data_IF_963487198446
#
_entry.id   IF_963487198446
#
_cell.length_a   1.000
_cell.length_b   1.000
_cell.length_c   1.000
_cell.angle_alpha   90.00
_cell.angle_beta   90.00
_cell.angle_gamma   90.00
#
_symmetry.space_group_name_H-M   'P 1'
#
loop_
_entity.id
_entity.type
_entity.pdbx_description
1 polymer ?
#
# COMPACT_ATOMS: atom_id res chain seq x y z
N UNK A 1 33.86 -11.84 13.66
CA UNK A 1 32.73 -10.61 12.92
C UNK A 1 32.16 -11.58 11.66
N UNK A 2 33.22 -11.52 10.74
CA UNK A 2 32.41 -12.40 8.94
C UNK A 2 31.62 -13.44 9.53
N UNK A 3 32.50 -14.66 10.35
CA UNK A 3 31.64 -15.81 10.56
C UNK A 3 30.42 -15.88 10.95
N UNK A 4 30.06 -15.00 12.23
CA UNK A 4 28.58 -14.92 13.02
C UNK A 4 27.90 -14.51 11.84
N UNK A 5 28.27 -13.57 10.97
CA UNK A 5 26.98 -13.05 10.11
C UNK A 5 26.82 -13.50 9.12
N UNK A 6 27.81 -14.77 8.82
CA UNK A 6 27.32 -16.08 7.77
C UNK A 6 26.53 -16.94 8.10
N UNK A 7 26.78 -17.21 9.66
CA UNK A 7 26.03 -18.33 10.60
C UNK A 7 24.79 -17.58 10.66
N UNK A 8 24.29 -16.66 11.03
CA UNK A 8 23.21 -15.43 11.21
C UNK A 8 22.53 -15.74 9.70
N UNK A 9 22.75 -15.53 8.86
CA UNK A 9 22.53 -15.64 7.30
C UNK A 9 21.71 -16.76 7.18
N UNK A 10 22.39 -18.25 7.21
CA UNK A 10 22.17 -19.42 7.16
C UNK A 10 20.92 -20.02 8.17
N UNK A 11 20.99 -19.54 9.34
CA UNK A 11 19.87 -19.98 9.93
C UNK A 11 18.74 -19.01 9.60
N UNK A 12 18.43 -17.70 9.44
CA UNK A 12 17.44 -17.44 8.79
C UNK A 12 17.12 -17.41 7.68
N UNK A 13 17.75 -18.29 6.38
CA UNK A 13 17.15 -18.69 5.57
C UNK A 13 16.41 -20.15 5.63
N UNK A 14 17.23 -20.96 6.59
CA UNK A 14 16.45 -22.21 6.96
C UNK A 14 15.40 -21.69 7.36
N UNK A 15 14.67 -20.86 8.68
CA UNK A 15 13.96 -20.20 9.29
C UNK A 15 12.88 -19.55 8.00
N UNK A 16 13.47 -19.00 7.07
CA UNK A 16 12.58 -18.93 6.04
C UNK A 16 11.70 -19.61 5.36
N UNK A 17 10.44 -19.39 5.22
CA UNK A 17 9.11 -20.18 4.59
C UNK A 17 9.60 -19.72 2.89
N UNK A 18 9.67 -20.97 2.10
CA UNK A 18 9.64 -20.99 0.60
C UNK A 18 7.86 -20.81 0.34
N UNK A 19 8.08 -20.40 -0.80
CA UNK A 19 6.64 -20.31 -1.82
C UNK A 19 7.26 -20.01 -3.17
N UNK A 20 5.90 -20.64 -3.99
CA UNK A 20 5.92 -20.96 -5.55
C UNK A 20 5.08 -19.24 -5.84
N UNK A 21 5.86 -18.72 -7.17
CA UNK A 21 5.20 -17.88 -7.59
C UNK A 21 5.08 -18.57 -9.05
N UNK A 22 4.04 -18.69 -9.62
CA UNK A 22 3.44 -19.31 -10.74
C UNK A 22 3.33 -17.46 -11.53
N UNK A 23 3.63 -17.70 -12.82
CA UNK A 23 2.86 -16.41 -13.81
C UNK A 23 2.41 -17.14 -15.51
N UNK A 24 1.87 -16.39 -15.93
CA UNK A 24 1.32 -16.37 -17.24
C UNK A 24 2.52 -15.86 -18.31
N UNK A 25 3.76 -15.63 -18.02
CA UNK A 25 4.87 -15.25 -19.28
C UNK A 25 5.09 -16.27 -20.13
N UNK A 26 4.85 -16.26 -20.94
CA UNK A 26 5.67 -17.45 -21.87
C UNK A 26 6.98 -17.03 -22.53
N UNK A 27 7.43 -15.68 -22.30
CA UNK A 27 8.71 -15.45 -22.87
C UNK A 27 9.56 -15.35 -21.56
N UNK A 28 10.43 -16.37 -21.47
CA UNK A 28 11.05 -16.70 -20.32
C UNK A 28 11.94 -15.39 -19.94
N UNK A 29 12.72 -14.53 -20.91
CA UNK A 29 13.68 -12.90 -20.95
C UNK A 29 12.68 -12.04 -20.54
N UNK A 30 11.39 -12.01 -20.12
CA UNK A 30 10.45 -10.83 -20.44
C UNK A 30 10.55 -9.90 -19.29
N UNK A 31 10.90 -10.44 -17.98
CA UNK A 31 10.79 -10.28 -16.66
C UNK A 31 12.49 -11.20 -15.81
N UNK A 32 12.75 -10.49 -14.95
CA UNK A 32 13.66 -10.80 -14.04
C UNK A 32 12.74 -11.74 -12.89
N UNK A 33 13.67 -12.65 -11.95
CA UNK A 33 13.05 -13.11 -10.93
C UNK A 33 12.93 -12.50 -9.79
N UNK A 34 13.96 -11.28 -9.69
CA UNK A 34 14.08 -10.14 -8.95
C UNK A 34 12.62 -9.34 -9.16
N UNK A 35 11.95 -9.03 -10.58
CA UNK A 35 10.84 -7.85 -10.57
C UNK A 35 9.80 -9.12 -10.95
N UNK A 36 9.34 -10.23 -10.88
CA UNK A 36 8.39 -10.95 -10.60
C UNK A 36 7.69 -11.17 -9.08
N UNK A 37 9.16 -10.97 -8.29
CA UNK A 37 9.55 -11.17 -6.96
C UNK A 37 8.33 -9.53 -6.21
N UNK A 38 8.96 -8.55 -6.81
CA UNK A 38 8.98 -7.44 -6.52
C UNK A 38 7.53 -7.19 -6.77
N UNK A 39 6.71 -7.61 -7.84
CA UNK A 39 5.83 -6.85 -8.15
C UNK A 39 4.48 -7.78 -7.40
N UNK A 40 4.98 -8.96 -7.05
CA UNK A 40 3.96 -10.13 -6.42
C UNK A 40 3.83 -9.09 -4.99
N UNK A 41 4.91 -8.48 -4.11
CA UNK A 41 4.86 -8.11 -2.74
C UNK A 41 4.14 -6.89 -2.84
N UNK A 42 4.40 -6.32 -4.08
CA UNK A 42 3.15 -5.02 -4.05
C UNK A 42 2.25 -4.99 -4.33
N UNK A 43 1.70 -6.28 -4.80
CA UNK A 43 0.30 -6.21 -4.16
C UNK A 43 -0.47 -5.76 -2.62
N UNK A 44 0.24 -6.03 -1.67
CA UNK A 44 -0.07 -6.14 -0.40
C UNK A 44 -0.43 -4.63 -0.67
N UNK A 45 -0.06 -3.42 -1.13
CA UNK A 45 -1.09 -2.01 -1.29
C UNK A 45 -1.82 -1.80 -1.24
N UNK A 46 -2.64 -3.17 -2.05
CA UNK A 46 -4.17 -3.11 -2.58
C UNK A 46 -5.13 -3.22 -1.39
N UNK A 47 -4.27 -4.16 -0.95
CA UNK A 47 -4.92 -4.95 0.48
C UNK A 47 -5.70 -3.86 1.00
N UNK A 48 -4.51 -2.78 1.40
CA UNK A 48 -4.29 -1.47 2.56
C UNK A 48 -5.13 -0.26 2.14
N UNK A 49 -5.36 -0.36 0.92
CA UNK A 49 -6.61 0.30 0.37
C UNK A 49 -8.52 -0.14 0.67
N UNK A 50 -7.86 -1.40 0.71
CA UNK A 50 -9.71 -1.57 0.75
C UNK A 50 -10.11 -1.61 2.39
N UNK A 51 -8.76 -1.89 3.10
CA UNK A 51 -9.30 -1.76 4.85
C UNK A 51 -9.59 -0.46 5.30
N UNK A 52 -9.33 0.83 4.19
CA UNK A 52 -9.91 2.22 4.17
C UNK A 52 -11.08 1.98 4.00
N UNK A 53 -11.69 1.28 2.51
CA UNK A 53 -13.14 1.16 2.29
C UNK A 53 -14.16 0.30 3.88
N UNK A 54 -13.30 -0.69 4.51
CA UNK A 54 -13.89 -1.00 5.49
C UNK A 54 -13.81 -0.62 7.14
N UNK A 55 -12.98 0.83 6.87
CA UNK A 55 -12.83 1.09 8.23
C UNK A 55 -14.25 1.60 8.88
N UNK A 56 -14.61 1.95 9.81
CA UNK A 56 -15.82 2.03 10.36
C UNK A 56 -16.38 3.80 10.51
N UNK A 57 -15.30 4.23 10.92
CA UNK A 57 -15.13 5.46 10.33
C UNK A 57 -15.68 6.17 8.69
N UNK A 58 -16.13 5.04 7.93
CA UNK A 58 -17.00 5.69 6.59
C UNK A 58 -18.20 5.30 7.15
N UNK A 59 -18.81 5.54 8.08
CA UNK A 59 -20.17 5.31 8.66
C UNK A 59 -21.42 4.38 8.16
N UNK A 60 -20.20 3.49 7.57
CA UNK A 60 -20.87 2.44 6.82
C UNK A 60 -22.42 2.16 7.60
N UNK A 61 -22.32 1.84 9.31
CA UNK A 61 -23.23 1.47 10.01
C UNK A 61 -24.44 2.42 9.62
N UNK A 62 -24.20 3.57 9.54
CA UNK A 62 -25.55 4.13 9.24
C UNK A 62 -26.15 4.46 8.10
N UNK A 63 -25.45 3.81 6.87
CA UNK A 63 -26.02 3.27 5.86
C UNK A 63 -26.94 2.33 5.66
N UNK A 64 -28.38 2.85 6.43
CA UNK A 64 -29.22 1.27 6.50
C UNK A 64 -29.88 1.29 4.51
N UNK A 65 -28.69 0.28 4.08
CA UNK A 65 -29.29 0.44 2.58
C UNK A 65 -29.39 -0.94 2.47
N UNK A 66 -30.72 -1.34 2.17
CA UNK A 66 -31.76 -2.51 2.81
C UNK A 66 -31.60 -2.86 1.08
N UNK A 67 -31.10 -2.56 0.18
CA UNK A 67 -31.69 -2.62 -1.74
C UNK A 67 -30.07 -2.45 -1.83
N UNK A 68 -29.94 -3.79 -2.73
CA UNK A 68 -28.75 -4.36 -3.37
C UNK A 68 -28.54 -2.75 -4.38
N UNK A 69 -28.89 -2.55 -4.76
CA UNK A 69 -28.83 -1.34 -6.24
C UNK A 69 -27.97 -0.11 -5.47
N UNK A 70 -28.01 0.41 -3.94
CA UNK A 70 -27.87 1.13 -3.51
C UNK A 70 -26.58 0.78 -2.94
N UNK A 71 -26.64 -0.40 -2.23
CA UNK A 71 -24.97 -1.04 -2.04
C UNK A 71 -23.63 -0.97 -3.47
N UNK A 72 -24.67 -1.14 -4.32
CA UNK A 72 -23.64 -1.29 -5.48
C UNK A 72 -23.25 0.02 -5.88
N UNK A 73 -24.10 1.30 -6.30
CA UNK A 73 -23.84 2.56 -6.42
C UNK A 73 -23.12 3.11 -4.98
N UNK A 74 -23.17 2.60 -3.78
CA UNK A 74 -22.19 3.34 -2.77
C UNK A 74 -21.20 2.79 -2.91
N UNK A 75 -20.48 1.53 -3.03
CA UNK A 75 -19.14 0.50 -3.44
C UNK A 75 -18.31 1.16 -4.46
N UNK A 76 -19.22 1.83 -5.64
CA UNK A 76 -18.51 2.58 -6.47
C UNK A 76 -17.95 3.79 -6.73
N UNK A 77 -18.65 4.65 -5.92
CA UNK A 77 -18.59 5.90 -5.29
C UNK A 77 -17.41 6.01 -4.13
N UNK A 78 -17.58 4.99 -3.07
CA UNK A 78 -16.02 4.80 -2.08
C UNK A 78 -14.71 4.28 -2.72
N UNK A 79 -15.22 3.54 -4.02
CA UNK A 79 -13.95 3.12 -4.86
C UNK A 79 -13.27 4.22 -5.28
N UNK A 80 -14.10 4.97 -5.85
CA UNK A 80 -13.97 6.45 -7.09
C UNK A 80 -13.02 7.57 -5.93
N UNK A 81 -13.80 7.98 -4.66
CA UNK A 81 -13.24 8.16 -3.91
C UNK A 81 -11.59 8.28 -3.37
N UNK A 82 -11.47 6.57 -2.68
CA UNK A 82 -10.47 6.09 -2.58
C UNK A 82 -9.34 6.01 -3.69
N UNK A 83 -9.64 5.95 -5.42
CA UNK A 83 -9.22 6.21 -6.14
C UNK A 83 -8.36 7.77 -6.00
N UNK A 84 -9.40 8.72 -6.23
CA UNK A 84 -8.49 9.85 -5.67
C UNK A 84 -7.72 10.17 -4.68
N UNK A 85 -8.52 9.62 -3.48
CA UNK A 85 -7.42 9.94 -2.52
C UNK A 85 -5.81 9.20 -2.94
N UNK A 86 -6.05 8.02 -3.37
CA UNK A 86 -4.66 7.80 -2.98
C UNK A 86 -3.77 8.05 -4.81
N UNK A 87 -4.72 8.65 -5.66
CA UNK A 87 -3.77 9.62 -6.29
C UNK A 87 -3.31 10.88 -6.11
N UNK A 88 -4.25 11.78 -4.66
CA UNK A 88 -3.78 12.75 -4.28
C UNK A 88 -2.35 12.78 -3.69
N UNK A 89 -2.56 11.37 -2.31
CA UNK A 89 -1.41 11.43 -1.79
C UNK A 89 0.36 10.83 -2.73
N UNK A 90 0.03 10.42 -3.71
CA UNK A 90 0.63 10.48 -5.12
C UNK A 90 1.74 11.54 -5.27
N UNK A 91 0.76 12.29 -5.71
CA UNK A 91 1.07 13.57 -6.19
C UNK A 91 1.75 14.37 -4.99
N UNK A 92 1.05 14.55 -4.08
CA UNK A 92 1.93 15.19 -2.88
C UNK A 92 3.25 14.35 -2.46
N UNK A 93 3.68 13.31 -2.21
CA UNK A 93 4.49 12.78 -2.05
C UNK A 93 5.76 13.25 -3.23
N UNK A 94 5.30 13.66 -4.68
CA UNK A 94 5.84 13.21 -5.94
C UNK A 94 6.61 15.12 -5.72
N UNK A 95 5.47 16.05 -5.45
CA UNK A 95 5.80 17.41 -5.14
C UNK A 95 6.81 17.52 -3.67
N UNK A 96 6.43 16.86 -3.10
CA UNK A 96 7.36 17.09 -1.72
C UNK A 96 8.72 16.22 -1.83
N UNK A 97 8.97 15.29 -2.96
CA UNK A 97 10.45 14.77 -3.62
C UNK A 97 10.80 15.88 -4.23
N UNK A 98 10.37 16.84 -5.34
CA UNK A 98 10.40 17.84 -6.48
C UNK A 98 11.06 18.95 -5.47
N UNK A 99 10.38 19.48 -4.50
CA UNK A 99 11.24 19.96 -3.55
C UNK A 99 11.47 20.14 -2.63
N UNK A 100 12.40 18.49 -2.61
CA UNK A 100 12.68 18.01 -1.10
C UNK A 100 13.10 18.74 -0.02
N UNK A 101 11.53 18.77 0.38
CA UNK A 101 11.30 19.31 1.69
C UNK A 101 10.11 18.24 2.22
N UNK A 102 10.54 17.68 3.73
CA UNK A 102 9.77 16.43 4.20
C UNK A 102 8.46 17.58 5.17
N UNK A 103 7.36 17.03 5.58
CA UNK A 103 6.56 17.72 6.39
C UNK A 103 6.90 17.21 8.01
N UNK A 104 6.28 17.47 8.73
CA UNK A 104 6.20 16.69 10.19
C UNK A 104 5.14 15.75 10.56
N UNK A 105 5.33 14.71 10.58
CA UNK A 105 4.55 13.54 11.13
C UNK A 105 4.09 14.14 12.92
N UNK A 106 2.74 13.40 12.95
CA UNK A 106 2.42 13.19 14.29
C UNK A 106 2.65 13.51 15.73
N UNK A 107 4.05 12.75 15.10
CA UNK A 107 5.37 12.73 16.66
C UNK A 107 6.13 13.62 16.21
N UNK A 108 6.22 14.85 15.16
CA UNK A 108 6.92 15.62 15.07
C UNK A 108 8.30 15.57 14.29
N UNK A 109 8.42 14.60 13.88
CA UNK A 109 9.54 13.75 12.98
C UNK A 109 8.77 14.13 11.55
N UNK A 110 10.36 14.55 10.97
CA UNK A 110 10.62 14.87 8.95
C UNK A 110 10.13 13.93 8.46
N UNK A 111 8.84 13.68 7.39
CA UNK A 111 8.81 12.54 6.64
C UNK A 111 8.67 12.98 5.09
N UNK A 112 9.04 12.15 4.29
CA UNK A 112 8.74 12.02 2.59
C UNK A 112 7.77 11.46 2.27
N UNK A 113 7.21 10.94 3.16
CA UNK A 113 6.18 9.78 2.47
C UNK A 113 4.58 10.09 3.92
N UNK A 114 4.42 11.50 3.66
CA UNK A 114 2.61 11.74 4.37
C UNK A 114 2.14 10.91 3.66
N UNK A 115 0.94 10.48 4.78
CA UNK A 115 -0.61 10.29 4.23
C UNK A 115 -1.23 11.59 3.93
N UNK A 116 -1.99 10.98 3.18
CA UNK A 116 -3.11 12.68 2.74
C UNK A 116 -4.56 12.63 3.83
N UNK A 117 -4.87 11.52 4.78
CA UNK A 117 -5.07 11.99 5.69
C UNK A 117 -4.35 12.69 6.88
N UNK A 118 -3.22 12.64 7.08
CA UNK A 118 -2.08 13.41 7.70
C UNK A 118 -2.39 14.69 7.45
N UNK A 119 -2.20 15.00 6.32
CA UNK A 119 -2.43 16.50 6.18
C UNK A 119 -3.75 17.01 6.10
N UNK A 120 -4.78 16.16 5.95
CA UNK A 120 -6.11 16.89 5.74
C UNK A 120 -6.25 17.39 7.80
N UNK A 121 -5.32 16.45 8.63
CA UNK A 121 -5.51 16.99 9.76
C UNK A 121 -4.96 18.14 10.15
N UNK A 122 -3.91 18.41 9.31
CA UNK A 122 -2.67 20.06 9.24
C UNK A 122 -3.33 21.25 9.35
N UNK A 123 -4.45 21.05 8.53
CA UNK A 123 -5.52 21.74 8.01
C UNK A 123 -6.92 21.77 8.15
#
# INVERSE_FOLDING_TARGET
>A
MEKLFQQTLSRKTKEAGKFILATNLVEENKLEASEILITYKNQQSTERGFRFLKDPLFFTDSFFVEKPERIEKMLFLMSLCLLIYNLGQRELRNCLKRVKKGINNQVGRVTLRPTLRWIFQCF
#
